data_IF_092688156949
#
_entry.id   IF_092688156949
#
_cell.length_a   1.000
_cell.length_b   1.000
_cell.length_c   1.000
_cell.angle_alpha   90.00
_cell.angle_beta   90.00
_cell.angle_gamma   90.00
#
_symmetry.space_group_name_H-M   'P 1'
#
loop_
_entity.id
_entity.type
_entity.pdbx_description
1 polymer ?
#
# COMPACT_ATOMS: atom_id res chain seq x y z
N UNK A 1 13.79 10.45 12.15
CA UNK A 1 14.07 11.14 10.97
C UNK A 1 13.83 10.32 9.74
N UNK A 2 12.75 10.30 8.45
CA UNK A 2 12.73 9.49 6.84
C UNK A 2 13.85 8.48 6.63
N UNK A 3 14.26 7.49 6.28
CA UNK A 3 15.62 7.33 5.89
C UNK A 3 15.71 7.79 4.44
N UNK A 4 16.67 8.37 3.96
CA UNK A 4 16.46 9.69 2.45
C UNK A 4 17.90 8.38 1.51
N UNK A 5 17.99 8.80 0.61
CA UNK A 5 18.41 7.95 -0.88
C UNK A 5 19.88 8.18 -0.25
N UNK A 6 20.44 7.28 -0.44
CA UNK A 6 21.99 7.03 -0.16
C UNK A 6 21.94 6.40 1.30
N UNK A 7 21.74 6.84 2.19
CA UNK A 7 21.34 6.35 3.56
C UNK A 7 21.59 4.54 3.48
N UNK A 8 22.23 4.36 4.28
CA UNK A 8 22.19 2.30 4.69
C UNK A 8 21.75 2.21 5.83
N UNK A 9 20.59 1.61 6.01
CA UNK A 9 20.12 1.03 7.34
C UNK A 9 20.87 -0.20 7.92
N UNK A 10 20.74 -0.61 9.01
CA UNK A 10 20.93 -1.43 9.33
C UNK A 10 22.72 -2.28 8.77
N UNK A 11 23.32 -1.25 8.72
CA UNK A 11 24.76 -1.70 7.79
C UNK A 11 24.56 -2.76 6.78
N UNK A 12 23.07 -2.79 6.15
CA UNK A 12 23.22 -3.52 4.60
C UNK A 12 22.09 -2.53 3.42
N UNK A 13 20.92 -2.09 4.00
CA UNK A 13 20.24 -1.79 3.32
C UNK A 13 20.64 -0.29 2.99
N UNK A 14 20.84 0.17 1.54
CA UNK A 14 20.83 1.35 0.97
C UNK A 14 19.56 1.59 0.23
N UNK A 15 18.66 2.77 0.62
CA UNK A 15 18.21 3.12 0.57
C UNK A 15 18.01 3.65 -1.44
N UNK A 16 17.31 3.86 -2.04
CA UNK A 16 17.89 4.25 -3.74
C UNK A 16 16.85 4.64 -4.08
N UNK A 17 15.01 5.04 -3.39
CA UNK A 17 14.75 6.19 -3.62
C UNK A 17 14.10 7.12 -2.65
N UNK A 18 13.24 7.72 -2.59
CA UNK A 18 12.37 8.70 -1.92
C UNK A 18 11.37 8.03 -1.20
N UNK A 19 10.98 8.01 0.24
CA UNK A 19 10.69 7.44 0.77
C UNK A 19 8.74 7.77 0.53
N UNK A 20 7.92 7.20 0.53
CA UNK A 20 6.78 7.32 0.04
C UNK A 20 6.28 7.15 1.97
N UNK A 21 5.97 7.50 2.42
CA UNK A 21 5.93 7.37 4.11
C UNK A 21 6.99 6.69 4.56
N UNK A 22 6.35 5.28 5.46
CA UNK A 22 7.63 4.43 6.09
C UNK A 22 7.92 3.24 4.99
N UNK A 23 7.85 3.68 3.33
CA UNK A 23 7.68 2.63 2.42
C UNK A 23 9.23 2.94 1.89
N UNK A 24 9.82 2.29 1.41
CA UNK A 24 11.54 2.72 0.87
C UNK A 24 11.97 1.34 0.00
N UNK A 25 12.26 2.00 -1.16
CA UNK A 25 13.30 0.98 -1.67
C UNK A 25 14.97 1.10 -1.51
N UNK A 26 15.39 -0.48 -1.27
CA UNK A 26 16.22 -0.48 -1.16
C UNK A 26 17.46 -1.20 -1.91
N UNK A 27 18.74 -1.19 -1.82
CA UNK A 27 19.43 -2.30 -2.39
C UNK A 27 19.88 -2.85 -1.31
N UNK A 28 20.10 -4.51 -1.33
CA UNK A 28 20.35 -5.29 -0.25
C UNK A 28 22.41 -5.30 -0.52
N UNK A 29 23.16 -4.40 -0.07
CA UNK A 29 24.37 -5.03 -0.32
C UNK A 29 25.25 -6.09 -0.23
N UNK A 30 24.25 -7.22 0.59
CA UNK A 30 24.26 -8.45 0.40
C UNK A 30 24.66 -9.03 -0.65
N UNK A 31 23.22 -9.41 -0.65
CA UNK A 31 22.84 -10.35 -2.11
C UNK A 31 22.62 -9.25 -3.52
N UNK A 32 22.69 -7.94 -3.64
CA UNK A 32 22.68 -7.36 -4.84
C UNK A 32 21.45 -6.73 -5.32
N UNK A 33 19.98 -7.26 -4.23
CA UNK A 33 18.85 -7.85 -5.12
C UNK A 33 18.31 -6.60 -4.38
N UNK A 34 17.25 -5.90 -4.62
CA UNK A 34 16.10 -5.43 -4.45
C UNK A 34 14.90 -5.24 -3.31
N UNK A 35 15.26 -4.81 -2.80
CA UNK A 35 14.07 -5.25 -1.13
C UNK A 35 13.05 -3.94 -1.22
N UNK A 36 11.91 -4.38 -0.87
CA UNK A 36 11.02 -3.31 -0.36
C UNK A 36 11.29 -2.72 1.20
N UNK A 37 11.31 -2.10 1.80
CA UNK A 37 11.88 -1.63 3.26
C UNK A 37 10.19 -1.11 3.60
N UNK A 38 9.68 -1.74 5.27
CA UNK A 38 8.31 -1.12 5.46
C UNK A 38 8.69 -0.69 6.78
N UNK A 39 8.27 0.41 6.97
CA UNK A 39 9.15 0.57 8.53
C UNK A 39 7.55 0.47 9.31
N UNK A 40 7.32 0.90 10.35
CA UNK A 40 6.75 0.39 11.94
C UNK A 40 6.97 1.39 13.19
N UNK A 41 6.38 2.68 13.12
CA UNK A 41 7.32 3.47 14.16
C UNK A 41 6.19 2.69 15.83
N UNK A 42 7.49 2.63 16.36
CA UNK A 42 7.53 1.74 17.86
C UNK A 42 7.16 3.28 18.57
N UNK A 43 5.80 2.71 19.47
CA UNK A 43 5.60 4.00 20.03
C UNK A 43 6.56 3.94 21.38
N UNK A 44 7.46 4.65 21.57
CA UNK A 44 8.24 4.80 22.86
C UNK A 44 6.52 5.31 23.61
N UNK A 45 7.28 5.04 25.19
CA UNK A 45 6.48 4.65 26.36
C UNK A 45 4.76 5.89 25.88
N UNK A 46 3.82 4.70 25.52
CA UNK A 46 2.13 5.75 25.31
C UNK A 46 2.15 5.93 26.99
N UNK A 47 2.02 7.07 27.55
CA UNK A 47 1.56 7.27 28.74
C UNK A 47 0.17 6.89 28.39
N UNK A 48 -0.79 6.06 29.02
CA UNK A 48 -2.23 5.43 28.89
C UNK A 48 -2.75 7.05 28.94
N UNK A 49 -2.99 7.39 28.30
CA UNK A 49 -4.27 8.91 28.27
C UNK A 49 -5.61 7.82 28.12
N UNK A 50 -5.76 7.59 28.88
CA UNK A 50 -7.60 7.26 29.01
C UNK A 50 -8.21 8.44 27.78
N UNK A 51 -8.53 8.24 26.77
CA UNK A 51 -9.28 9.19 25.87
C UNK A 51 -10.86 9.38 26.23
N UNK A 52 -11.66 8.61 27.84
CA UNK A 52 -12.80 8.95 28.32
C UNK A 52 -12.87 9.79 29.26
N UNK A 53 -11.71 10.31 29.74
CA UNK A 53 -11.63 11.21 31.13
C UNK A 53 -10.66 12.46 30.23
N UNK A 54 -10.70 13.31 30.00
CA UNK A 54 -9.59 14.58 30.12
C UNK A 54 -9.53 15.39 31.06
N UNK A 55 -8.88 14.55 32.39
CA UNK A 55 -8.50 14.76 33.89
C UNK A 55 -7.17 13.96 33.22
N UNK A 56 -5.68 14.73 33.87
CA UNK A 56 -4.32 13.84 34.08
C UNK A 56 -4.63 12.84 35.45
N UNK A 57 -5.49 11.94 35.39
CA UNK A 57 -5.34 10.40 36.54
C UNK A 57 -3.84 10.75 36.98
N UNK A 58 -3.60 10.97 38.26
CA UNK A 58 -2.52 10.33 38.91
C UNK A 58 -2.46 8.74 39.02
N UNK A 59 -2.43 8.34 37.66
CA UNK A 59 -1.71 6.95 37.59
C UNK A 59 -0.43 6.49 37.48
N UNK A 60 -0.07 5.92 38.11
CA UNK A 60 1.41 5.47 38.28
C UNK A 60 2.12 4.97 36.50
N UNK A 61 3.31 5.75 35.97
CA UNK A 61 3.85 5.38 34.71
C UNK A 61 3.94 4.00 34.41
N UNK A 62 2.67 3.43 33.81
CA UNK A 62 3.09 2.14 33.46
C UNK A 62 4.60 2.12 32.62
N UNK A 63 5.42 1.34 33.85
CA UNK A 63 6.71 1.16 32.88
C UNK A 63 6.90 0.39 31.66
N UNK A 64 6.54 0.97 30.74
CA UNK A 64 6.49 0.06 29.48
C UNK A 64 7.90 -0.71 29.41
N UNK A 65 8.15 -1.36 28.75
CA UNK A 65 9.82 -1.93 28.05
C UNK A 65 9.91 -0.86 27.22
N UNK A 66 11.66 -0.51 26.72
CA UNK A 66 12.29 0.04 26.14
C UNK A 66 12.02 -0.04 24.99
N UNK A 67 12.19 0.67 24.29
CA UNK A 67 12.10 0.44 22.71
C UNK A 67 12.59 -0.44 22.14
N UNK A 68 13.51 -0.22 22.55
CA UNK A 68 14.74 -1.38 22.08
C UNK A 68 14.10 -3.18 22.40
N UNK A 69 13.73 -3.24 23.51
CA UNK A 69 13.44 -4.63 23.63
C UNK A 69 11.74 -4.63 23.08
N UNK A 70 10.80 -3.81 23.39
CA UNK A 70 10.05 -4.40 22.32
C UNK A 70 9.93 -4.23 21.01
N UNK A 71 11.30 -3.65 19.96
CA UNK A 71 11.52 -3.36 19.09
C UNK A 71 12.24 -5.11 18.89
N UNK A 72 13.15 -5.75 19.87
CA UNK A 72 13.75 -6.93 19.54
C UNK A 72 12.46 -8.09 19.55
N UNK A 73 11.09 -8.11 20.19
CA UNK A 73 10.32 -9.10 20.38
C UNK A 73 9.91 -9.23 19.17
N UNK A 74 9.22 -7.94 18.79
CA UNK A 74 8.74 -7.89 17.64
C UNK A 74 9.58 -8.66 16.15
N UNK A 75 10.86 -8.54 16.05
CA UNK A 75 11.38 -8.99 15.30
C UNK A 75 11.41 -10.58 15.57
N UNK A 76 11.47 -10.62 16.57
CA UNK A 76 11.35 -12.67 16.89
C UNK A 76 10.08 -13.05 16.03
N UNK A 77 8.83 -12.36 16.20
CA UNK A 77 7.61 -12.73 16.08
C UNK A 77 7.53 -12.87 14.66
N UNK A 78 8.19 -12.06 14.07
CA UNK A 78 8.14 -12.18 12.51
C UNK A 78 9.13 -13.14 12.16
N UNK A 79 10.32 -13.59 12.62
CA UNK A 79 11.16 -14.43 12.30
C UNK A 79 10.28 -15.90 12.68
N UNK A 80 9.86 -15.63 13.61
CA UNK A 80 8.96 -17.42 13.86
C UNK A 80 7.94 -17.20 13.06
N UNK A 81 7.14 -16.30 12.60
CA UNK A 81 5.76 -16.61 11.55
C UNK A 81 6.58 -16.97 10.17
N UNK A 82 7.90 -16.05 9.86
CA UNK A 82 8.22 -16.38 8.76
C UNK A 82 9.17 -18.04 8.34
N UNK A 83 9.30 -18.69 9.24
CA UNK A 83 9.80 -20.15 9.53
C UNK A 83 8.59 -21.14 8.28
N UNK A 84 7.54 -21.04 9.20
CA UNK A 84 5.97 -21.41 8.66
C UNK A 84 5.82 -20.76 7.76
N UNK A 85 5.63 -19.70 6.74
CA UNK A 85 5.26 -19.51 5.70
C UNK A 85 5.61 -20.41 4.43
N UNK A 86 4.59 -21.00 3.89
CA UNK A 86 4.52 -21.91 2.91
C UNK A 86 5.32 -21.35 1.52
N UNK A 87 5.84 -21.76 1.05
CA UNK A 87 5.94 -21.90 -0.60
C UNK A 87 4.87 -21.78 -1.36
N UNK A 88 4.75 -20.00 -1.44
CA UNK A 88 3.32 -20.21 -3.17
C UNK A 88 4.10 -19.32 -3.96
N UNK A 89 3.47 -19.21 -5.53
CA UNK A 89 4.05 -18.46 -6.40
C UNK A 89 3.15 -17.00 -6.45
N UNK A 90 2.49 -16.96 -5.57
CA UNK A 90 1.90 -15.41 -5.08
C UNK A 90 1.97 -14.65 -4.02
N UNK A 91 2.52 -15.18 -3.61
CA UNK A 91 3.45 -14.41 -1.96
C UNK A 91 4.55 -14.06 -1.98
N UNK A 92 5.28 -12.80 -1.84
CA UNK A 92 6.45 -12.15 -1.87
C UNK A 92 7.16 -13.10 -0.62
N UNK A 93 8.34 -13.31 -0.76
CA UNK A 93 9.08 -14.00 0.62
C UNK A 93 9.71 -12.27 1.19
N UNK A 94 8.87 -12.92 2.63
CA UNK A 94 9.59 -11.92 3.68
C UNK A 94 11.46 -12.10 3.82
N UNK A 95 12.03 -11.21 3.87
CA UNK A 95 13.83 -11.54 4.50
C UNK A 95 13.90 -10.99 6.05
N UNK A 96 13.15 -11.05 6.63
CA UNK A 96 12.85 -10.62 8.23
C UNK A 96 12.82 -9.27 8.21
N UNK A 97 12.91 -8.76 9.82
CA UNK A 97 12.80 -7.68 10.03
C UNK A 97 14.22 -6.96 11.20
N UNK A 98 14.03 -5.60 11.26
CA UNK A 98 15.37 -5.23 12.15
C UNK A 98 14.94 -4.26 12.76
N UNK A 99 15.23 -3.34 13.67
CA UNK A 99 15.10 -2.30 14.39
C UNK A 99 16.01 -1.32 14.08
N UNK A 100 16.00 -0.02 13.53
CA UNK A 100 16.93 1.47 13.59
C UNK A 100 16.17 2.51 14.43
N UNK A 101 16.51 2.80 14.96
CA UNK A 101 16.35 3.81 15.88
C UNK A 101 14.98 3.63 16.82
N UNK A 102 13.57 4.17 16.32
CA UNK A 102 12.33 4.14 16.97
C UNK A 102 11.31 3.42 16.12
N UNK A 103 12.33 2.97 14.82
CA UNK A 103 11.49 2.48 13.74
C UNK A 103 12.10 1.00 13.52
N UNK A 104 10.89 0.13 13.64
CA UNK A 104 10.41 -1.81 13.42
C UNK A 104 10.92 -1.07 11.59
N UNK A 105 11.73 -2.11 10.69
CA UNK A 105 11.88 -2.25 9.63
C UNK A 105 11.65 -3.58 9.08
N UNK A 106 10.59 -3.88 8.30
CA UNK A 106 10.31 -5.11 7.67
C UNK A 106 10.81 -5.15 6.32
N UNK A 107 11.42 -5.97 5.73
CA UNK A 107 12.42 -6.70 4.78
C UNK A 107 11.52 -7.52 3.45
N UNK A 108 11.41 -7.45 2.34
CA UNK A 108 10.71 -8.04 1.45
C UNK A 108 11.08 -8.02 0.28
N UNK A 109 11.19 -9.34 -0.82
CA UNK A 109 11.40 -9.15 -1.96
C UNK A 109 10.68 -8.07 -3.00
N UNK A 110 11.52 -7.27 -3.51
CA UNK A 110 10.71 -6.63 -4.80
C UNK A 110 11.05 -6.83 -6.03
N UNK A 111 10.07 -7.99 -6.49
CA UNK A 111 10.47 -7.97 -8.04
C UNK A 111 9.89 -6.94 -8.45
N UNK A 112 10.21 -6.83 -10.05
CA UNK A 112 9.55 -6.08 -11.16
C UNK A 112 8.53 -6.23 -11.19
N UNK A 113 7.55 -4.93 -11.03
CA UNK A 113 5.97 -4.83 -11.12
C UNK A 113 5.83 -3.28 -10.45
N UNK A 114 3.92 -2.97 -10.48
CA UNK A 114 3.56 -1.80 -9.96
C UNK A 114 2.44 -2.28 -8.90
N UNK A 115 2.95 -1.54 -7.72
CA UNK A 115 2.06 -1.09 -6.65
C UNK A 115 0.34 -1.30 -6.75
N UNK A 116 -0.65 -2.24 -6.57
CA UNK A 116 -1.91 -2.47 -7.09
C UNK A 116 -2.48 -0.65 -6.77
N UNK A 117 -2.20 -0.31 -5.71
CA UNK A 117 -2.59 1.17 -5.26
C UNK A 117 -2.68 2.25 -6.45
N UNK A 118 -1.02 2.14 -7.44
CA UNK A 118 -1.29 2.86 -8.53
C UNK A 118 -2.35 2.69 -9.66
N UNK A 119 -1.91 1.44 -9.58
CA UNK A 119 -3.61 1.07 -10.60
C UNK A 119 -5.08 1.47 -10.17
N UNK A 120 -5.25 1.62 -8.78
CA UNK A 120 -6.49 2.43 -8.59
C UNK A 120 -6.44 3.94 -8.93
N UNK A 121 -5.30 4.55 -8.88
CA UNK A 121 -5.28 6.06 -9.03
C UNK A 121 -5.90 6.09 -10.64
N UNK A 122 -5.93 4.92 -11.77
CA UNK A 122 -6.10 5.41 -12.53
C UNK A 122 -7.80 5.11 -12.90
N UNK A 123 -8.32 4.65 -11.98
CA UNK A 123 -9.90 4.78 -11.87
C UNK A 123 -10.28 2.73 -11.76
N UNK A 124 -11.47 2.53 -11.89
CA UNK A 124 -11.95 1.21 -11.96
C UNK A 124 -11.76 0.52 -12.68
N UNK A 125 -10.98 -1.07 -12.21
CA UNK A 125 -10.48 -1.60 -13.13
C UNK A 125 -11.99 -3.08 -13.87
N UNK A 126 -11.57 -3.47 -14.84
CA UNK A 126 -12.29 -4.37 -15.13
C UNK A 126 -12.55 -5.51 -15.05
N UNK A 127 -14.22 -5.78 -14.48
CA UNK A 127 -14.42 -6.88 -13.45
C UNK A 127 -13.89 -8.58 -13.95
N UNK A 128 -13.42 -8.61 -14.70
CA UNK A 128 -12.97 -9.84 -14.80
C UNK A 128 -11.29 -10.39 -15.02
N UNK A 129 -10.54 -8.85 -14.78
CA UNK A 129 -9.00 -8.44 -14.95
C UNK A 129 -9.31 -8.49 -13.03
N UNK A 130 -10.22 -7.77 -12.48
CA UNK A 130 -10.17 -8.03 -10.73
C UNK A 130 -10.46 -9.44 -10.55
N UNK A 131 -10.96 -10.41 -11.33
CA UNK A 131 -11.51 -11.68 -10.64
C UNK A 131 -10.36 -12.38 -11.20
N UNK A 132 -9.32 -11.96 -12.33
CA UNK A 132 -7.64 -12.70 -11.80
C UNK A 132 -6.92 -12.22 -10.89
N UNK A 133 -6.46 -11.24 -10.96
CA UNK A 133 -6.09 -10.28 -9.64
C UNK A 133 -6.28 -11.36 -8.16
N UNK A 134 -7.99 -11.28 -7.79
CA UNK A 134 -8.70 -11.51 -7.29
C UNK A 134 -8.22 -12.97 -6.87
N UNK A 135 -8.35 -14.05 -7.89
CA UNK A 135 -8.01 -15.66 -7.93
C UNK A 135 -6.53 -15.67 -7.44
N UNK A 136 -5.71 -14.91 -7.94
CA UNK A 136 -4.53 -14.62 -7.49
C UNK A 136 -4.32 -14.57 -6.19
N UNK A 137 -4.79 -13.98 -5.75
CA UNK A 137 -4.80 -13.18 -4.35
C UNK A 137 -5.46 -14.45 -3.20
N UNK A 138 -6.94 -14.67 -3.28
CA UNK A 138 -7.41 -15.74 -2.89
C UNK A 138 -6.72 -17.30 -2.76
N UNK A 139 -5.35 -17.24 -4.17
CA UNK A 139 -4.64 -18.78 -4.06
C UNK A 139 -3.96 -18.06 -3.05
N UNK A 140 -3.11 -16.86 -2.89
CA UNK A 140 -1.86 -17.02 -1.73
C UNK A 140 -2.87 -17.09 -0.15
N UNK A 141 -3.52 -16.60 -0.05
CA UNK A 141 -4.48 -16.50 1.29
C UNK A 141 -4.56 -17.65 1.96
N UNK A 142 -5.85 -18.95 1.11
CA UNK A 142 -5.39 -20.38 0.96
C UNK A 142 -4.68 -20.68 1.41
N UNK A 143 -3.13 -20.65 1.20
CA UNK A 143 -2.01 -21.20 1.35
C UNK A 143 -1.74 -21.08 2.47
N UNK A 144 -1.77 -19.40 3.01
CA UNK A 144 -1.12 -18.90 4.62
C UNK A 144 -2.61 -19.45 5.31
N UNK A 145 -3.83 -19.58 4.86
CA UNK A 145 -5.10 -20.12 5.93
C UNK A 145 -4.64 -22.10 5.83
N UNK A 146 -4.47 -22.53 5.21
CA UNK A 146 -3.75 -23.56 5.32
C UNK A 146 -2.68 -24.30 6.02
N UNK A 147 -1.74 -23.75 5.78
CA UNK A 147 -0.61 -23.61 7.37
C UNK A 147 -0.61 -22.95 8.40
N UNK A 148 -2.42 -22.63 8.90
CA UNK A 148 -2.72 -22.14 10.21
C UNK A 148 -2.20 -20.76 10.23
N UNK A 149 -1.84 -19.97 8.99
CA UNK A 149 -1.15 -18.68 9.73
C UNK A 149 -2.33 -17.20 8.81
N UNK A 150 -2.17 -16.31 9.11
CA UNK A 150 -3.17 -14.93 9.03
C UNK A 150 -2.14 -13.93 8.03
N UNK A 151 -2.64 -13.40 7.21
CA UNK A 151 -2.06 -12.55 6.46
C UNK A 151 -2.30 -11.23 7.32
N UNK A 152 -3.30 -10.71 7.50
CA UNK A 152 -3.85 -9.17 8.31
C UNK A 152 -3.04 -8.01 8.09
N UNK A 153 -2.83 -8.24 6.87
CA UNK A 153 -2.75 -6.97 6.28
C UNK A 153 -3.07 -6.69 4.79
N UNK A 154 -4.04 -7.28 4.34
CA UNK A 154 -4.39 -7.74 2.48
C UNK A 154 -5.14 -5.68 2.51
N UNK A 155 -4.30 -5.10 1.37
CA UNK A 155 -4.52 -4.03 1.18
C UNK A 155 -4.07 -3.88 -0.36
N UNK A 156 -4.39 -2.57 -0.95
CA UNK A 156 -4.06 -2.42 -2.37
C UNK A 156 -2.26 -1.79 -2.53
N UNK A 157 -1.84 -1.15 -1.18
CA UNK A 157 -0.50 -1.33 -0.90
C UNK A 157 0.25 -2.32 -0.51
N UNK A 158 -0.23 -3.37 -0.59
CA UNK A 158 0.53 -4.80 0.16
C UNK A 158 0.29 -5.74 -1.31
N UNK A 159 -0.12 -5.41 -2.50
CA UNK A 159 0.15 -6.36 -4.11
C UNK A 159 0.58 -5.48 -4.76
N UNK A 160 1.37 -6.50 -5.35
CA UNK A 160 2.18 -6.05 -6.13
C UNK A 160 1.71 -6.67 -7.75
N UNK A 161 1.73 -6.04 -8.66
CA UNK A 161 1.16 -6.55 -10.06
C UNK A 161 2.48 -6.64 -10.95
N UNK A 162 2.69 -7.61 -11.10
CA UNK A 162 4.09 -7.84 -12.31
C UNK A 162 3.55 -7.53 -13.92
N UNK A 163 4.72 -7.95 -14.38
CA UNK A 163 4.39 -7.35 -15.97
C UNK A 163 3.90 -8.50 -16.82
N UNK A 164 3.79 -9.83 -16.34
CA UNK A 164 2.99 -10.84 -16.86
C UNK A 164 1.43 -10.62 -16.36
N UNK A 165 1.02 -10.02 -15.78
CA UNK A 165 -0.46 -9.23 -15.04
C UNK A 165 -0.30 -10.51 -13.61
N UNK A 166 0.21 -10.85 -13.59
CA UNK A 166 -0.11 -11.49 -11.67
C UNK A 166 0.10 -10.91 -10.52
N UNK A 167 -0.37 -11.18 -10.04
CA UNK A 167 -0.77 -10.50 -8.71
C UNK A 167 0.01 -11.10 -7.74
N UNK A 168 1.39 -10.61 -6.86
CA UNK A 168 1.62 -10.73 -5.80
C UNK A 168 1.51 -10.03 -4.46
N UNK A 169 1.37 -11.26 -3.26
CA UNK A 169 1.15 -10.64 -2.31
C UNK A 169 2.28 -10.40 -0.83
N UNK A 170 2.24 -9.34 -0.56
CA UNK A 170 3.51 -9.01 -0.09
C UNK A 170 3.07 -7.97 1.23
N UNK A 171 3.34 -7.85 2.30
CA UNK A 171 3.42 -7.36 3.71
C UNK A 171 2.99 -7.91 4.71
N UNK A 172 3.23 -9.53 4.41
CA UNK A 172 2.95 -10.18 5.59
C UNK A 172 3.70 -9.92 6.73
N UNK A 173 5.00 -9.92 6.92
CA UNK A 173 6.09 -10.12 8.22
C UNK A 173 5.84 -8.26 8.78
N UNK A 174 5.44 -7.17 7.82
CA UNK A 174 4.73 -5.91 8.41
C UNK A 174 3.11 -6.24 8.87
N UNK A 175 2.55 -6.86 8.72
CA UNK A 175 1.02 -7.41 9.18
C UNK A 175 1.24 -8.14 10.34
N UNK A 176 2.21 -9.02 10.40
CA UNK A 176 2.83 -9.91 11.70
C UNK A 176 3.18 -8.74 13.14
N UNK A 177 4.23 -8.14 12.58
CA UNK A 177 4.89 -7.17 13.27
C UNK A 177 3.62 -6.37 13.65
N UNK A 178 2.33 -5.51 12.89
CA UNK A 178 1.74 -4.67 13.60
C UNK A 178 0.95 -4.99 14.11
N UNK A 179 0.20 -6.35 14.43
CA UNK A 179 -0.75 -7.57 14.84
C UNK A 179 0.19 -7.48 16.73
N UNK A 180 1.11 -7.75 16.40
CA UNK A 180 1.58 -8.21 17.58
C UNK A 180 1.57 -7.03 18.47
N UNK A 181 1.77 -5.82 17.60
CA UNK A 181 2.21 -4.23 18.28
C UNK A 181 0.57 -4.34 19.03
N UNK A 182 -0.45 -4.06 18.48
CA UNK A 182 -1.76 -4.01 18.06
C UNK A 182 -2.21 -5.32 19.69
N UNK A 183 -1.26 -6.40 19.66
CA UNK A 183 -1.71 -6.57 20.80
C UNK A 183 -1.60 -6.44 22.34
N UNK A 184 -0.13 -6.36 22.11
CA UNK A 184 0.76 -5.33 23.03
C UNK A 184 0.33 -4.19 23.76
N UNK A 185 -0.46 -3.29 22.79
CA UNK A 185 -1.26 -2.05 23.13
C UNK A 185 -2.54 -1.88 23.37
N UNK A 186 -3.15 -2.68 23.03
CA UNK A 186 -4.86 -3.15 22.59
C UNK A 186 -5.36 -4.39 23.62
N UNK A 187 -4.42 -5.48 23.70
CA UNK A 187 -4.42 -6.59 24.28
C UNK A 187 -5.04 -7.29 23.60
N UNK A 188 -6.16 -8.47 23.79
CA UNK A 188 -6.89 -9.95 23.26
C UNK A 188 -7.52 -8.73 22.02
N UNK A 189 -8.22 -10.31 21.02
CA UNK A 189 -8.79 -9.52 20.07
C UNK A 189 -10.41 -8.19 20.58
N UNK A 190 -10.59 -7.24 19.65
CA UNK A 190 -11.42 -6.83 19.99
C UNK A 190 -11.80 -5.42 19.82
N UNK A 191 -12.80 -4.44 19.81
CA UNK A 191 -12.76 -3.04 20.03
C UNK A 191 -11.80 -2.50 19.77
N UNK A 192 -10.98 -2.31 21.27
CA UNK A 192 -9.96 -1.84 21.73
C UNK A 192 -8.43 -2.00 20.90
N UNK A 193 -8.64 -3.08 20.33
CA UNK A 193 -7.35 -3.57 19.50
C UNK A 193 -7.81 -2.96 18.24
N UNK A 194 -8.71 -3.01 17.68
CA UNK A 194 -8.86 -1.54 16.43
C UNK A 194 -8.37 -0.78 16.38
N UNK A 195 -9.23 0.09 17.39
CA UNK A 195 -9.02 1.29 17.57
C UNK A 195 -7.50 1.41 17.74
N UNK A 196 -6.41 0.86 18.76
CA UNK A 196 -4.72 0.82 18.34
C UNK A 196 -4.52 0.66 17.06
N UNK A 197 -5.08 -0.14 15.95
CA UNK A 197 -4.81 -0.45 14.90
C UNK A 197 -5.25 0.97 13.69
N UNK A 198 -6.39 1.61 14.63
CA UNK A 198 -6.77 2.43 13.49
C UNK A 198 -5.86 3.61 13.88
N UNK A 199 -5.61 3.80 15.08
CA UNK A 199 -4.40 5.22 15.52
C UNK A 199 -2.83 5.30 14.84
N UNK A 200 -2.78 3.93 14.61
CA UNK A 200 -1.10 3.69 14.39
C UNK A 200 -1.57 3.56 12.67
N UNK A 201 -2.12 3.43 11.73
CA UNK A 201 -2.79 3.46 10.26
C UNK A 201 -3.86 3.97 9.84
N UNK A 202 -4.74 4.91 10.75
CA UNK A 202 -5.86 5.50 10.00
C UNK A 202 -7.18 4.71 10.23
N UNK A 203 -8.48 4.90 9.76
CA UNK A 203 -9.52 4.57 9.49
C UNK A 203 -9.81 3.90 8.85
N UNK A 204 -9.42 2.42 8.33
CA UNK A 204 -9.36 2.01 6.68
C UNK A 204 -10.59 0.69 7.23
N UNK A 205 -11.52 0.77 5.89
CA UNK A 205 -12.25 -0.53 5.72
C UNK A 205 -11.73 -1.65 6.17
N UNK A 206 -10.47 -2.02 5.08
CA UNK A 206 -9.90 -3.34 4.93
C UNK A 206 -9.10 -3.98 6.35
N UNK A 207 -8.50 -2.77 7.47
CA UNK A 207 -8.17 -3.02 8.49
C UNK A 207 -10.03 -3.28 9.87
N UNK A 208 -10.41 -3.17 9.43
CA UNK A 208 -11.97 -2.97 10.06
C UNK A 208 -11.88 -4.40 11.11
N UNK A 209 -11.99 -5.90 10.69
CA UNK A 209 -12.08 -6.86 11.37
C UNK A 209 -11.57 -6.52 12.94
N UNK A 210 -12.23 -7.28 13.77
CA UNK A 210 -11.82 -6.70 15.01
C UNK A 210 -11.48 -7.98 15.44
N UNK A 211 -11.93 -9.32 14.90
CA UNK A 211 -11.50 -10.53 15.71
C UNK A 211 -10.06 -11.14 14.80
N UNK A 212 -9.55 -9.78 13.37
CA UNK A 212 -8.63 -10.88 13.21
C UNK A 212 -8.75 -12.61 12.76
N UNK A 213 -7.66 -13.22 11.98
CA UNK A 213 -7.83 -14.43 11.62
C UNK A 213 -8.18 -14.69 10.34
N UNK A 214 -8.24 -15.67 9.39
CA UNK A 214 -8.26 -16.13 8.03
C UNK A 214 -10.19 -15.29 7.55
N UNK A 215 -10.80 -15.31 8.59
CA UNK A 215 -11.79 -14.41 7.44
C UNK A 215 -11.99 -12.71 7.96
N UNK A 216 -10.96 -12.35 8.51
CA UNK A 216 -10.43 -10.96 8.39
C UNK A 216 -9.42 -10.70 7.03
N UNK A 217 -8.48 -11.95 6.29
CA UNK A 217 -8.30 -11.42 5.11
C UNK A 217 -9.12 -11.78 4.04
N UNK A 218 -10.16 -12.28 4.26
CA UNK A 218 -11.17 -12.98 3.58
C UNK A 218 -12.36 -11.47 3.42
N UNK A 219 -12.22 -10.46 4.22
CA UNK A 219 -12.78 -9.40 4.74
C UNK A 219 -12.32 -8.12 3.63
N UNK A 220 -10.88 -8.08 4.01
CA UNK A 220 -10.25 -7.12 3.59
C UNK A 220 -10.20 -7.56 1.86
N UNK A 221 -10.15 -8.82 1.29
CA UNK A 221 -10.04 -8.82 -0.01
C UNK A 221 -11.38 -8.63 -0.52
N UNK A 222 -12.24 -8.37 0.01
CA UNK A 222 -13.61 -8.03 -0.31
C UNK A 222 -13.49 -6.43 -0.32
N UNK A 223 -13.35 -5.97 0.59
CA UNK A 223 -12.91 -4.32 0.66
C UNK A 223 -12.06 -3.86 -0.70
N UNK A 224 -11.06 -4.75 -0.63
CA UNK A 224 -10.36 -4.54 -1.53
C UNK A 224 -10.89 -4.59 -3.39
N UNK A 225 -11.55 -5.54 -3.54
CA UNK A 225 -12.55 -5.96 -4.57
C UNK A 225 -13.52 -4.77 -5.42
N UNK A 226 -14.22 -4.37 -4.15
CA UNK A 226 -15.52 -3.30 -4.40
C UNK A 226 -14.22 -2.01 -4.64
N UNK A 227 -13.61 -1.91 -3.89
CA UNK A 227 -12.35 -0.71 -4.65
C UNK A 227 -11.84 -0.36 -5.51
N UNK A 228 -11.51 -2.21 -6.57
CA UNK A 228 -10.63 -2.07 -7.80
C UNK A 228 -12.01 -2.12 -8.56
N UNK A 229 -13.38 -2.35 -8.60
CA UNK A 229 -14.40 -2.50 -9.59
C UNK A 229 -15.46 -1.01 -9.31
N UNK A 230 -14.93 -0.10 -8.03
CA UNK A 230 -15.63 0.84 -7.94
C UNK A 230 -15.40 2.09 -7.84
N UNK A 231 -13.64 1.83 -7.85
CA UNK A 231 -13.26 3.24 -7.47
C UNK A 231 -13.45 3.79 -5.82
N UNK A 232 -14.14 3.24 -4.97
CA UNK A 232 -14.56 4.00 -3.74
C UNK A 232 -14.59 2.93 -2.55
N UNK A 233 -14.00 3.02 -1.53
CA UNK A 233 -14.24 2.42 -0.44
C UNK A 233 -16.21 2.00 -0.12
N UNK A 234 -16.20 1.09 0.49
CA UNK A 234 -17.50 0.65 0.80
C UNK A 234 -18.24 1.04 2.03
N UNK A 235 -17.73 1.43 2.74
CA UNK A 235 -17.62 2.07 3.84
C UNK A 235 -17.38 3.88 4.04
N UNK A 236 -17.59 4.84 4.86
CA UNK A 236 -16.90 5.81 4.83
C UNK A 236 -16.20 5.86 5.58
N UNK A 237 -14.64 6.31 5.70
CA UNK A 237 -13.89 6.24 6.07
C UNK A 237 -12.71 7.53 6.58
N UNK A 238 -13.85 8.35 6.76
CA UNK A 238 -13.82 10.30 7.06
C UNK A 238 -13.01 9.87 8.54
N UNK A 239 -13.67 9.41 9.33
CA UNK A 239 -13.01 9.35 10.64
C UNK A 239 -13.56 7.53 11.21
N UNK A 240 -13.08 7.48 12.24
CA UNK A 240 -12.69 5.74 13.19
C UNK A 240 -14.72 5.87 13.57
N UNK A 241 -15.41 6.96 14.48
CA UNK A 241 -16.57 6.73 14.79
C UNK A 241 -17.68 6.71 13.82
N UNK A 242 -17.46 7.11 12.36
CA UNK A 242 -18.28 7.31 11.20
C UNK A 242 -17.73 5.77 11.15
N UNK A 243 -16.69 5.30 10.49
CA UNK A 243 -16.66 4.07 9.63
C UNK A 243 -17.11 2.65 11.25
N UNK A 244 -17.15 2.45 12.33
CA UNK A 244 -17.58 2.11 13.47
C UNK A 244 -18.92 1.82 13.57
N UNK A 245 -19.35 3.05 12.89
CA UNK A 245 -21.23 3.52 12.98
C UNK A 245 -21.84 2.58 12.04
N UNK A 246 -20.77 2.89 10.59
CA UNK A 246 -21.31 2.66 9.43
C UNK A 246 -21.44 1.12 9.41
N UNK A 247 -20.22 0.52 9.92
CA UNK A 247 -20.02 -0.78 9.58
C UNK A 247 -21.10 -1.58 11.17
N UNK A 248 -20.99 -1.24 12.08
CA UNK A 248 -22.01 -1.59 12.66
C UNK A 248 -23.59 -1.91 12.65
N UNK A 249 -23.90 -0.57 11.48
CA UNK A 249 -25.23 -0.60 11.10
C UNK A 249 -25.11 -1.58 9.57
N UNK A 250 -24.22 -1.94 8.92
CA UNK A 250 -24.37 -2.14 7.64
C UNK A 250 -24.85 -1.11 6.94
N UNK A 251 -24.29 0.23 7.34
CA UNK A 251 -24.60 0.93 5.93
C UNK A 251 -23.53 1.43 5.19
N UNK A 252 -22.80 0.42 4.18
CA UNK A 252 -22.39 0.06 3.32
C UNK A 252 -22.98 0.57 1.72
N UNK A 253 -22.09 0.86 0.66
CA UNK A 253 -22.45 1.09 -0.57
C UNK A 253 -22.69 0.25 -1.67
N UNK A 254 -23.52 0.18 -2.23
CA UNK A 254 -24.42 -0.74 -3.04
C UNK A 254 -23.41 -2.03 -4.04
N UNK A 255 -23.15 -2.67 -3.81
CA UNK A 255 -22.68 -3.70 -4.80
C UNK A 255 -22.81 -3.85 -6.35
N UNK A 256 -23.92 -3.42 -6.57
CA UNK A 256 -24.61 -3.18 -7.84
C UNK A 256 -23.51 -3.16 -9.00
N UNK A 257 -22.35 -1.80 -8.61
CA UNK A 257 -21.71 -1.13 -9.57
C UNK A 257 -20.24 -2.91 -9.43
N UNK A 258 -20.35 -3.54 -9.06
CA UNK A 258 -19.43 -4.65 -8.90
C UNK A 258 -19.62 -5.89 -10.18
N UNK A 259 -20.89 -5.26 -10.98
CA UNK A 259 -21.10 -6.47 -12.01
C UNK A 259 -21.19 -8.05 -12.04
N UNK A 260 -20.52 -8.88 -12.29
CA UNK A 260 -20.64 -10.35 -11.67
C UNK A 260 -19.75 -10.63 -11.00
N UNK A 261 -18.68 -9.67 -10.09
CA UNK A 261 -18.35 -10.19 -8.77
C UNK A 261 -19.34 -9.47 -7.41
N UNK A 262 -20.65 -9.11 -8.12
CA UNK A 262 -21.29 -8.20 -6.87
C UNK A 262 -22.06 -9.13 -5.62
N UNK A 263 -22.20 -9.99 -6.16
CA UNK A 263 -22.85 -11.10 -5.37
C UNK A 263 -21.72 -11.80 -4.10
N UNK A 264 -20.20 -12.61 -4.89
CA UNK A 264 -19.33 -12.49 -4.10
C UNK A 264 -18.81 -11.37 -3.43
N UNK A 265 -18.42 -10.18 -3.71
CA UNK A 265 -18.03 -8.81 -3.25
C UNK A 265 -19.14 -9.11 -1.43
N UNK A 266 -20.17 -9.15 -1.86
CA UNK A 266 -21.64 -8.61 -0.59
C UNK A 266 -21.79 -10.06 0.30
N UNK A 267 -21.44 -11.38 -0.24
CA UNK A 267 -20.68 -12.30 0.86
C UNK A 267 -19.50 -12.11 1.77
N UNK A 268 -18.48 -11.41 1.30
CA UNK A 268 -17.12 -11.50 1.47
C UNK A 268 -17.22 -10.02 2.60
N UNK A 269 -18.48 -8.78 2.80
CA UNK A 269 -18.02 -7.99 3.53
C UNK A 269 -19.42 -7.83 4.30
N UNK A 270 -19.86 -9.40 4.73
CA UNK A 270 -20.96 -9.97 5.73
C UNK A 270 -20.07 -9.40 7.03
N UNK A 271 -20.92 -8.77 7.83
CA UNK A 271 -20.64 -8.33 9.29
C UNK A 271 -20.13 -9.51 10.08
N UNK A 272 -20.94 -10.55 9.80
CA UNK A 272 -20.52 -11.67 10.72
C UNK A 272 -19.44 -12.42 9.95
N UNK A 273 -18.33 -13.17 10.71
CA UNK A 273 -17.37 -13.78 10.26
C UNK A 273 -17.56 -14.93 9.58
N UNK A 274 -18.65 -15.73 10.48
CA UNK A 274 -19.02 -17.31 10.01
C UNK A 274 -19.84 -16.73 9.09
N UNK A 275 -20.13 -16.23 8.34
CA UNK A 275 -20.90 -15.98 7.00
C UNK A 275 -20.60 -16.10 5.80
N UNK A 276 -18.76 -15.29 6.03
CA UNK A 276 -17.68 -15.19 4.71
C UNK A 276 -17.72 -16.19 4.18
N UNK A 277 -17.48 -16.15 2.86
CA UNK A 277 -16.65 -17.27 1.98
C UNK A 277 -14.91 -17.28 2.39
N UNK A 278 -14.41 -18.71 2.63
CA UNK A 278 -13.04 -18.63 2.96
C UNK A 278 -12.59 -18.43 2.18
N UNK A 279 -11.17 -18.50 1.81
CA UNK A 279 -9.98 -18.49 1.04
C UNK A 279 -10.27 -19.18 -0.18
N UNK A 280 -10.35 -20.85 0.13
CA UNK A 280 -10.68 -21.26 -0.74
C UNK A 280 -12.18 -21.90 -1.25
N UNK A 281 -13.02 -21.50 -0.73
CA UNK A 281 -14.50 -21.20 -1.25
C UNK A 281 -14.06 -20.48 -2.33
N UNK A 282 -13.67 -18.83 -1.79
CA UNK A 282 -13.42 -17.45 -2.66
C UNK A 282 -12.63 -18.05 -4.17
N UNK A 283 -11.77 -18.54 -4.43
CA UNK A 283 -10.93 -19.13 -4.72
C UNK A 283 -11.27 -19.95 -5.99
N UNK A 284 -12.02 -21.36 -5.34
CA UNK A 284 -12.92 -22.00 -6.78
C UNK A 284 -13.69 -20.68 -7.32
N UNK A 285 -14.75 -20.47 -6.79
CA UNK A 285 -15.77 -19.30 -6.91
C UNK A 285 -15.34 -18.32 -8.21
N UNK A 286 -13.85 -17.82 -8.05
CA UNK A 286 -12.88 -16.93 -8.81
C UNK A 286 -13.04 -17.82 -10.11
N UNK A 287 -12.66 -19.20 -9.59
CA UNK A 287 -11.62 -19.83 -10.98
C UNK A 287 -13.23 -20.46 -12.04
N UNK A 288 -14.07 -20.72 -11.13
CA UNK A 288 -15.94 -21.06 -11.70
C UNK A 288 -15.94 -19.93 -13.01
N UNK A 289 -15.64 -18.42 -12.42
CA UNK A 289 -15.89 -17.40 -12.79
C UNK A 289 -15.29 -16.90 -14.15
N UNK A 290 -14.36 -17.32 -13.99
CA UNK A 290 -12.97 -17.39 -15.18
C UNK A 290 -12.93 -18.20 -16.11
N UNK A 291 -13.32 -19.26 -15.69
CA UNK A 291 -13.38 -20.34 -17.06
C UNK A 291 -14.92 -20.26 -17.97
N UNK A 292 -15.69 -19.58 -17.22
CA UNK A 292 -16.91 -19.49 -17.74
C UNK A 292 -16.83 -17.84 -18.37
N UNK A 293 -15.79 -17.19 -18.37
CA UNK A 293 -15.85 -15.58 -19.58
C UNK A 293 -15.83 -15.57 -20.24
N UNK A 294 -16.64 -14.50 -20.81
CA UNK A 294 -16.35 -14.65 -22.51
C UNK A 294 -15.34 -14.37 -23.07
N UNK A 295 -14.72 -14.95 -24.00
CA UNK A 295 -13.44 -14.75 -24.91
C UNK A 295 -13.49 -13.15 -24.78
N UNK A 296 -12.27 -12.58 -24.98
CA UNK A 296 -11.91 -11.41 -25.42
C UNK A 296 -12.03 -11.12 -26.87
N UNK A 297 -13.06 -10.70 -27.03
CA UNK A 297 -13.04 -9.36 -28.47
C UNK A 297 -11.96 -8.75 -28.70
N UNK A 298 -11.01 -9.67 -29.34
CA UNK A 298 -9.68 -9.56 -30.06
C UNK A 298 -8.57 -8.81 -29.62
N UNK A 299 -7.01 -9.29 -29.72
CA UNK A 299 -6.14 -8.81 -28.66
C UNK A 299 -6.53 -8.01 -27.69
N UNK A 300 -5.72 -8.44 -26.43
CA UNK A 300 -6.06 -7.38 -25.41
C UNK A 300 -4.53 -6.41 -25.65
N UNK A 301 -4.73 -5.45 -25.96
CA UNK A 301 -3.16 -4.88 -25.96
C UNK A 301 -2.55 -4.82 -24.67
N UNK A 302 -1.24 -5.08 -24.39
CA UNK A 302 -0.59 -5.74 -23.45
C UNK A 302 -0.68 -3.90 -22.85
N UNK A 303 -1.04 -4.26 -21.26
CA UNK A 303 -0.99 -3.53 -20.23
C UNK A 303 0.00 -2.84 -20.21
N UNK A 304 0.27 -1.59 -20.98
CA UNK A 304 2.42 -1.18 -21.01
C UNK A 304 2.29 -0.36 -19.00
N UNK A 305 2.16 -1.69 -18.28
CA UNK A 305 2.23 -0.76 -17.00
C UNK A 305 3.60 -0.36 -16.97
N UNK A 306 3.70 1.45 -16.09
CA UNK A 306 4.97 1.97 -16.33
C UNK A 306 5.83 1.18 -15.64
N UNK A 307 7.06 0.56 -16.11
CA UNK A 307 8.34 -0.46 -15.51
C UNK A 307 9.18 0.83 -14.93
N UNK A 308 8.64 0.81 -13.86
CA UNK A 308 9.54 1.52 -12.78
C UNK A 308 11.11 0.58 -12.87
N UNK A 309 11.78 0.79 -14.32
CA UNK A 309 13.37 0.25 -14.08
C UNK A 309 14.12 0.80 -13.30
N UNK A 310 14.81 -0.09 -11.94
CA UNK A 310 15.66 0.22 -11.30
C UNK A 310 16.60 0.98 -11.76
N UNK A 311 16.87 2.57 -11.84
CA UNK A 311 18.28 3.19 -12.42
C UNK A 311 19.27 2.50 -11.85
N UNK A 312 19.86 1.74 -12.74
CA UNK A 312 21.64 0.85 -12.62
C UNK A 312 22.68 2.01 -11.62
N UNK A 313 23.21 1.26 -11.13
CA UNK A 313 24.36 2.12 -10.26
C UNK A 313 24.48 3.39 -11.52
N UNK A 314 24.51 4.46 -10.96
CA UNK A 314 25.59 5.66 -11.22
C UNK A 314 27.15 5.58 -11.68
N UNK A 315 26.98 4.89 -12.58
CA UNK A 315 28.88 4.60 -12.75
C UNK A 315 29.29 6.21 -13.02
N UNK A 316 30.13 6.56 -11.72
CA UNK A 316 30.79 7.91 -11.99
C UNK A 316 31.73 8.20 -13.12
N UNK A 317 31.05 9.06 -14.20
CA UNK A 317 31.93 9.73 -15.41
C UNK A 317 32.78 10.07 -14.56
N UNK A 318 34.10 9.01 -15.12
CA UNK A 318 35.87 9.82 -14.63
C UNK A 318 35.38 11.28 -15.57
N UNK A 319 36.44 12.33 -15.33
CA UNK A 319 36.82 13.06 -15.41
C UNK A 319 37.38 12.64 -16.60
N UNK A 320 37.31 13.01 -17.75
CA UNK A 320 38.82 12.66 -18.81
C UNK A 320 39.14 14.06 -18.92
N UNK A 321 40.71 13.63 -18.71
CA UNK A 321 41.57 14.99 -18.76
C UNK A 321 41.78 15.22 -20.36
N UNK A 322 41.75 16.77 -20.61
CA UNK A 322 42.21 16.93 -22.00
C UNK A 322 43.26 16.70 -22.52
N UNK A 323 43.45 16.50 -23.51
CA UNK A 323 44.31 16.70 -24.76
C UNK A 323 43.94 16.79 -26.44
N UNK A 324 44.31 17.86 -26.99
CA UNK A 324 45.02 18.08 -28.58
C UNK A 324 44.30 18.13 -29.21
N UNK A 325 44.18 19.30 -29.65
CA UNK A 325 43.76 20.32 -30.82
C UNK A 325 44.35 19.36 -32.36
N UNK A 326 43.27 19.68 -33.48
CA UNK A 326 43.94 19.79 -34.85
C UNK A 326 42.67 19.73 -35.64
N UNK A 327 42.56 20.29 -36.73
CA UNK A 327 41.15 21.44 -37.23
C UNK A 327 40.33 20.44 -38.67
N UNK A 328 39.36 21.39 -38.58
CA UNK A 328 38.48 21.67 -39.60
C UNK A 328 38.08 20.50 -40.87
N UNK A 329 36.99 20.49 -41.39
CA UNK A 329 36.32 20.39 -42.62
C UNK A 329 35.09 21.01 -42.37
N UNK A 330 34.47 21.40 -42.93
CA UNK A 330 33.34 22.08 -43.38
C UNK A 330 32.05 21.28 -44.11
N UNK A 331 31.58 20.68 -43.80
CA UNK A 331 29.86 19.96 -44.72
C UNK A 331 28.58 20.86 -43.86
N UNK A 332 28.08 21.80 -45.27
CA UNK A 332 26.78 21.69 -44.91
C UNK A 332 25.10 21.16 -44.80
N UNK A 333 24.71 21.23 -43.93
CA UNK A 333 23.53 20.13 -44.02
C UNK A 333 22.49 20.94 -43.43
N UNK A 334 21.53 21.44 -43.95
CA UNK A 334 20.32 22.06 -43.40
C UNK A 334 19.43 21.40 -42.43
N UNK A 335 19.35 21.60 -41.19
CA UNK A 335 18.08 20.75 -40.63
C UNK A 335 17.12 21.38 -40.31
N UNK A 336 15.85 21.09 -39.93
CA UNK A 336 14.49 21.31 -40.03
C UNK A 336 14.31 22.37 -38.81
N UNK A 337 13.62 23.75 -38.53
CA UNK A 337 13.77 24.50 -37.51
C UNK A 337 12.93 23.84 -36.21
N UNK A 338 13.91 24.30 -35.18
CA UNK A 338 13.63 24.02 -33.78
C UNK A 338 12.13 23.69 -33.26
N UNK A 339 11.24 23.11 -32.72
CA UNK A 339 9.88 23.38 -32.30
C UNK A 339 10.00 24.39 -31.09
N UNK A 340 8.31 24.84 -31.08
CA UNK A 340 8.52 26.18 -30.14
C UNK A 340 8.56 25.35 -28.59
N UNK A 341 9.49 26.68 -27.77
CA UNK A 341 9.59 26.25 -26.38
C UNK A 341 7.88 25.45 -25.34
N UNK A 342 8.12 24.26 -24.83
CA UNK A 342 7.21 24.41 -24.24
C UNK A 342 7.11 24.69 -22.82
N UNK A 343 6.16 24.88 -22.32
CA UNK A 343 6.18 25.87 -21.02
C UNK A 343 6.67 24.12 -19.87
N UNK A 344 7.59 24.65 -19.08
CA UNK A 344 7.68 22.87 -18.35
C UNK A 344 6.31 22.65 -17.22
N UNK A 345 5.71 21.62 -17.09
CA UNK A 345 4.85 21.27 -16.52
C UNK A 345 4.58 21.58 -15.07
N UNK A 346 6.33 22.31 -14.67
CA UNK A 346 6.30 22.33 -13.07
C UNK A 346 5.59 24.43 -12.94
N UNK A 347 5.48 24.73 -13.95
CA UNK A 347 4.93 26.09 -13.77
C UNK A 347 3.52 26.59 -14.22
N UNK A 348 2.60 25.18 -14.52
CA UNK A 348 1.07 25.05 -14.80
C UNK A 348 0.26 25.47 -13.47
N UNK A 349 0.69 24.90 -12.70
CA UNK A 349 0.17 25.04 -11.25
C UNK A 349 0.40 26.02 -10.63
N UNK A 350 1.12 27.30 -10.59
CA UNK A 350 0.83 28.48 -10.17
C UNK A 350 0.42 29.09 -11.61
N UNK A 351 0.54 29.27 -12.34
CA UNK A 351 0.01 30.04 -13.27
C UNK A 351 -1.37 29.84 -13.27
N UNK A 352 -2.34 28.79 -13.27
CA UNK A 352 -3.68 28.35 -12.89
C UNK A 352 -3.79 29.21 -11.71
N UNK A 353 -2.98 28.84 -10.45
CA UNK A 353 -3.80 29.28 -9.38
C UNK A 353 -3.99 31.29 -9.45
N UNK A 354 -2.54 31.79 -10.16
CA UNK A 354 -2.66 32.93 -10.30
C UNK A 354 -4.02 33.61 -11.20
N UNK A 355 -4.30 32.65 -12.34
CA UNK A 355 -5.44 32.87 -13.15
C UNK A 355 -6.65 32.86 -12.33
N UNK A 356 -6.59 32.11 -10.97
CA UNK A 356 -8.24 31.98 -10.43
C UNK A 356 -8.29 33.10 -9.19
N UNK A 357 -7.15 33.33 -8.82
CA UNK A 357 -7.01 34.49 -7.96
C UNK A 357 -7.44 35.87 -8.50
N UNK A 358 -6.87 36.29 -9.66
CA UNK A 358 -7.22 37.74 -10.47
C UNK A 358 -8.92 37.26 -11.02
N UNK A 359 -9.17 36.40 -11.56
CA UNK A 359 -10.46 36.30 -11.82
C UNK A 359 -11.38 36.12 -10.55
N UNK A 360 -11.21 35.71 -9.32
CA UNK A 360 -11.73 36.25 -7.93
C UNK A 360 -11.74 37.31 -7.52
N UNK A 361 -10.69 37.98 -7.81
CA UNK A 361 -10.51 39.89 -7.32
C UNK A 361 -11.79 40.38 -8.71
N UNK A 362 -11.58 39.94 -9.74
CA UNK A 362 -12.57 40.88 -10.60
C UNK A 362 -14.04 40.33 -10.31
N UNK A 363 -14.49 38.96 -9.40
CA UNK A 363 -15.91 39.10 -9.76
C UNK A 363 -16.16 39.77 -8.41
N UNK A 364 -15.34 39.74 -7.46
CA UNK A 364 -15.68 40.39 -6.47
C UNK A 364 -15.51 42.24 -6.42
N UNK A 365 -14.46 42.80 -7.13
CA UNK A 365 -14.88 44.09 -7.49
C UNK A 365 -15.99 44.56 -8.34
N UNK A 366 -16.40 43.55 -9.06
CA UNK A 366 -17.85 43.71 -9.90
C UNK A 366 -18.56 43.57 -9.15
N UNK A 367 -18.86 42.69 -8.12
CA UNK A 367 -19.74 42.67 -7.03
C UNK A 367 -20.22 44.09 -6.53
N UNK A 368 -19.38 44.88 -5.72
CA UNK A 368 -19.17 45.75 -4.91
C UNK A 368 -19.42 46.89 -6.14
N UNK A 369 -18.99 47.01 -6.83
CA UNK A 369 -19.59 48.46 -8.31
C UNK A 369 -21.19 48.06 -8.33
N UNK A 370 -21.55 47.25 -9.09
CA UNK A 370 -22.86 46.60 -8.68
C UNK A 370 -24.00 46.21 -7.76
N UNK A 371 -23.55 46.70 -6.41
CA UNK A 371 -24.44 46.75 -5.59
C UNK A 371 -24.30 47.74 -4.41
N UNK A 372 -23.37 48.92 -4.77
CA UNK A 372 -23.71 50.25 -4.29
C UNK A 372 -23.96 50.92 -5.18
#
# INVERSE_FOLDING_TARGET
MLAGPGQVLAGRYRVTDRPEYLRVLAMDEQSGTSVQLTGLELPGLLTAVDPAYGEPGHGEPVHGDPVPAQGERLVRRVAAVAADVPAHPRLLGGAGAFVDGELLWTVEECPAGVPLAALLADGPVPPYRVAELASDLAGALRALHEAGLTHGNLSADTVLVCEDGAALLGGLDAGVALEALCEELGGPAGRRRYEVRAGLLGPRTERWPMDGGPAGDCWALGVLLFRLLTGAAPYPEDDLATLLGAVRDDRRASTHGCGPLGPLVERLLQPDAALRPTAVQTWRELTELLAAAPEPFGPVPPVLLPVRRPEGPLVPRGRRAGRGSGPAADTGGSGPPPPPPRVPPALLGPLLLAAVLVALVLAVGAVVLFAG
#
